data_IF_767252875427
#
_entry.id   IF_767252875427
#
_cell.length_a   1.000
_cell.length_b   1.000
_cell.length_c   1.000
_cell.angle_alpha   90.00
_cell.angle_beta   90.00
_cell.angle_gamma   90.00
#
_symmetry.space_group_name_H-M   'P 1'
#
loop_
_entity.id
_entity.type
_entity.pdbx_description
1 polymer ?
#
# COMPACT_ATOMS: atom_id res chain seq x y z
N UNK A 1 24.00 11.44 -13.21
CA UNK A 1 22.65 11.39 -12.89
C UNK A 1 21.39 12.26 -13.42
N UNK A 2 20.32 11.18 -13.44
CA UNK A 2 19.23 11.32 -14.57
C UNK A 2 18.07 11.69 -13.30
N UNK A 3 17.15 12.57 -13.32
CA UNK A 3 16.50 13.11 -12.97
C UNK A 3 14.98 11.80 -13.16
N UNK A 4 14.27 11.50 -11.76
CA UNK A 4 13.29 10.34 -11.81
C UNK A 4 12.62 10.35 -13.21
N UNK A 5 11.88 11.77 -13.46
CA UNK A 5 11.26 11.73 -14.39
C UNK A 5 11.78 12.18 -16.39
N UNK A 6 13.40 12.08 -15.98
CA UNK A 6 13.40 11.25 -17.56
C UNK A 6 13.72 10.45 -17.66
N UNK A 7 14.06 9.10 -16.22
CA UNK A 7 13.95 7.60 -15.98
C UNK A 7 12.66 7.13 -16.33
N UNK A 8 11.80 7.57 -15.96
CA UNK A 8 10.29 6.93 -15.50
C UNK A 8 9.12 8.03 -15.98
N UNK A 9 8.02 7.91 -16.18
CA UNK A 9 6.84 8.17 -16.48
C UNK A 9 6.23 8.28 -15.02
N UNK A 10 6.19 9.20 -14.70
CA UNK A 10 5.34 9.59 -12.71
C UNK A 10 3.90 9.85 -12.88
N UNK A 11 3.01 8.88 -12.68
CA UNK A 11 1.90 8.50 -12.25
C UNK A 11 1.07 8.52 -11.20
N UNK A 12 0.12 9.54 -10.67
CA UNK A 12 -0.23 9.23 -9.54
C UNK A 12 -1.49 8.39 -9.71
N UNK A 13 -1.36 7.43 -8.62
CA UNK A 13 -2.41 6.27 -8.67
C UNK A 13 -3.93 6.84 -8.64
N UNK A 14 -4.71 6.13 -9.20
CA UNK A 14 -6.69 6.29 -8.83
C UNK A 14 -6.93 4.73 -8.25
N UNK A 15 -7.96 4.89 -7.41
CA UNK A 15 -8.27 3.64 -6.61
C UNK A 15 -9.77 4.45 -5.67
N UNK A 16 -10.62 3.35 -5.79
CA UNK A 16 -11.10 3.13 -3.90
C UNK A 16 -10.53 2.73 -2.92
N UNK A 17 -10.99 2.77 -1.72
CA UNK A 17 -10.71 2.17 -0.64
C UNK A 17 -10.65 0.49 -0.61
N UNK A 18 -9.52 -0.24 -0.32
CA UNK A 18 -9.69 -1.43 -0.12
C UNK A 18 -10.79 -2.00 0.03
N UNK A 19 -11.60 -1.16 1.10
CA UNK A 19 -12.49 -2.34 1.90
C UNK A 19 -13.93 -2.07 0.58
N UNK A 20 -14.18 -1.38 -0.39
CA UNK A 20 -15.01 -0.80 -1.43
C UNK A 20 -14.87 -2.32 -2.05
N UNK A 21 -13.88 -2.83 -2.47
CA UNK A 21 -13.68 -3.72 -3.77
C UNK A 21 -14.34 -4.93 -3.53
N UNK A 22 -14.35 -6.08 -4.51
CA UNK A 22 -14.99 -6.96 -4.52
C UNK A 22 -13.61 -7.85 -4.69
N UNK A 23 -13.44 -9.03 -3.95
CA UNK A 23 -12.18 -9.84 -4.22
C UNK A 23 -11.85 -10.40 -5.52
N UNK A 24 -10.65 -10.40 -6.12
CA UNK A 24 -10.14 -10.32 -7.48
C UNK A 24 -8.65 -10.82 -7.45
N UNK A 25 -8.14 -10.68 -8.42
CA UNK A 25 -6.86 -11.29 -8.53
C UNK A 25 -5.59 -9.91 -8.95
N UNK A 26 -6.26 -9.05 -9.40
CA UNK A 26 -5.26 -8.04 -9.39
C UNK A 26 -4.72 -7.08 -8.29
N UNK A 27 -3.76 -7.46 -8.08
CA UNK A 27 -2.97 -6.84 -6.47
C UNK A 27 -3.15 -5.14 -6.49
N UNK A 28 -3.21 -4.99 -4.51
CA UNK A 28 -3.69 -4.05 -4.21
C UNK A 28 -2.58 -3.20 -3.57
N UNK A 29 -2.40 -2.32 -4.04
CA UNK A 29 -1.04 -1.70 -3.38
C UNK A 29 -1.58 -0.53 -2.49
N UNK A 30 -0.66 -0.31 -1.18
CA UNK A 30 -0.64 0.39 -0.19
C UNK A 30 1.26 0.97 0.21
N UNK A 31 0.58 2.09 1.58
CA UNK A 31 1.58 2.61 1.87
C UNK A 31 2.35 1.75 2.84
N UNK A 32 1.79 0.50 2.75
CA UNK A 32 2.40 -0.73 3.89
C UNK A 32 4.06 -0.91 2.94
N UNK A 33 4.90 -1.61 3.90
CA UNK A 33 5.84 -2.40 3.34
C UNK A 33 5.71 -3.85 3.70
N UNK A 34 5.07 -4.42 4.31
CA UNK A 34 4.62 -6.03 4.57
C UNK A 34 4.48 -6.63 3.15
N UNK A 35 4.31 -7.74 3.00
CA UNK A 35 4.76 -8.85 1.73
C UNK A 35 4.75 -7.48 0.27
N UNK A 36 5.48 -6.78 0.06
CA UNK A 36 6.12 -5.78 -0.65
C UNK A 36 4.87 -4.74 -1.27
N UNK A 37 4.23 -4.47 -0.04
CA UNK A 37 3.07 -3.46 0.10
C UNK A 37 1.73 -3.44 -0.46
N UNK A 38 1.65 -4.96 -0.92
CA UNK A 38 0.37 -5.96 -1.46
C UNK A 38 -0.64 -6.09 -0.08
N UNK A 39 -1.54 -5.30 -0.05
CA UNK A 39 -2.93 -6.14 0.84
C UNK A 39 -3.38 -6.70 0.62
N UNK A 40 -3.69 -6.80 -0.24
CA UNK A 40 -4.70 -7.95 -0.76
C UNK A 40 -5.13 -8.14 -2.38
N UNK A 41 -6.02 -8.56 -2.79
CA UNK A 41 -6.64 -9.00 -4.48
C UNK A 41 -7.53 -8.53 -4.52
N UNK A 42 -7.95 -7.34 -5.51
CA UNK A 42 -9.15 -7.05 -5.78
C UNK A 42 -9.47 -7.19 -7.52
N UNK A 43 -10.79 -6.96 -7.52
CA UNK A 43 -11.32 -6.70 -9.25
C UNK A 43 -12.00 -5.43 -9.50
N UNK A 44 -10.04 -4.85 -9.80
CA UNK A 44 -10.60 -3.31 -10.49
C UNK A 44 -12.17 -3.08 -11.13
N UNK A 45 -12.36 -1.57 -10.86
CA UNK A 45 -13.47 -0.93 -11.16
C UNK A 45 -13.21 0.08 -12.24
N UNK A 46 -14.03 0.61 -13.10
CA UNK A 46 -13.67 0.84 -14.89
C UNK A 46 -12.98 2.73 -14.17
N UNK A 47 -13.48 2.62 -13.00
CA UNK A 47 -12.42 4.39 -12.47
C UNK A 47 -11.46 4.15 -12.31
N UNK A 48 -11.00 3.24 -11.90
CA UNK A 48 -9.53 2.83 -11.17
C UNK A 48 -8.10 3.08 -12.86
N UNK A 49 -7.08 2.90 -11.68
CA UNK A 49 -5.63 3.48 -13.16
C UNK A 49 -4.80 2.04 -12.46
N UNK A 50 -5.20 1.11 -13.29
CA UNK A 50 -4.38 -0.13 -13.76
C UNK A 50 -3.52 0.02 -14.43
N UNK A 51 -2.06 -0.25 -13.93
CA UNK A 51 -1.39 -0.15 -14.48
C UNK A 51 -0.57 -1.71 -14.84
N UNK A 52 -0.33 -1.79 -16.35
CA UNK A 52 0.07 -2.77 -16.97
C UNK A 52 1.53 -3.07 -17.32
N UNK A 53 2.44 -2.49 -16.98
CA UNK A 53 3.65 -2.35 -17.38
C UNK A 53 4.22 -2.63 -15.78
N UNK A 54 5.63 -3.61 -15.45
CA UNK A 54 6.48 -3.97 -14.34
C UNK A 54 6.59 -1.98 -13.87
N UNK A 55 6.46 -1.85 -12.62
CA UNK A 55 6.91 -0.21 -12.27
C UNK A 55 7.06 -0.40 -10.90
N UNK A 56 7.65 0.73 -10.14
CA UNK A 56 8.25 1.04 -8.92
C UNK A 56 6.64 1.70 -8.66
N UNK A 57 6.30 1.41 -7.35
CA UNK A 57 5.40 2.16 -6.40
C UNK A 57 5.93 2.57 -5.09
N UNK A 58 5.81 3.73 -4.97
CA UNK A 58 6.43 4.75 -4.11
C UNK A 58 5.68 5.32 -3.55
N UNK A 59 5.19 4.99 -2.10
CA UNK A 59 4.45 5.35 -0.76
C UNK A 59 4.36 6.58 -0.65
N UNK A 60 3.75 7.48 0.28
CA UNK A 60 3.58 8.61 0.95
C UNK A 60 4.91 9.41 1.50
N UNK A 61 6.04 7.87 2.21
CA UNK A 61 7.05 8.10 2.73
C UNK A 61 8.56 8.32 1.94
N UNK A 62 8.07 8.38 0.33
CA UNK A 62 8.94 7.93 -0.18
C UNK A 62 9.71 6.72 -0.24
N UNK A 63 9.06 5.53 0.07
CA UNK A 63 9.29 3.68 0.12
C UNK A 63 8.85 3.43 -1.25
N UNK A 64 9.94 2.80 -2.38
CA UNK A 64 9.74 1.91 -3.43
C UNK A 64 9.67 0.62 -3.06
N UNK A 65 8.65 0.07 -3.84
CA UNK A 65 8.80 -1.14 -4.17
C UNK A 65 8.07 -1.64 -5.40
N UNK A 66 8.54 -2.86 -5.86
CA UNK A 66 8.56 -3.49 -7.04
C UNK A 66 7.30 -3.87 -7.65
N UNK A 67 6.49 -3.67 -8.60
CA UNK A 67 5.42 -4.56 -9.05
C UNK A 67 5.45 -4.55 -10.24
N UNK A 68 4.75 -5.97 -10.70
CA UNK A 68 4.81 -7.14 -11.91
C UNK A 68 3.14 -6.39 -11.94
N UNK A 69 2.94 -6.60 -13.30
CA UNK A 69 1.24 -5.85 -13.67
C UNK A 69 0.75 -7.14 -14.25
N UNK A 70 -0.99 -6.95 -13.78
CA UNK A 70 -1.56 -6.24 -13.26
C UNK A 70 -1.53 -5.62 -11.88
N UNK A 71 -1.74 -3.90 -11.65
CA UNK A 71 -1.94 -3.82 -10.39
C UNK A 71 -2.55 -2.81 -9.97
N UNK A 72 -2.91 -2.19 -9.00
CA UNK A 72 -3.94 -1.14 -8.54
C UNK A 72 -3.33 -0.30 -7.44
N UNK A 73 -2.97 0.44 -7.38
CA UNK A 73 -2.42 1.55 -6.17
C UNK A 73 -2.86 2.10 -5.71
N UNK A 74 -2.99 2.08 -4.21
CA UNK A 74 -4.18 2.91 -3.24
C UNK A 74 -4.02 4.78 -4.18
N UNK A 75 -4.87 5.63 -4.40
CA UNK A 75 -5.48 7.02 -4.47
C UNK A 75 -5.64 7.18 -3.92
N UNK A 76 -6.55 7.49 -3.05
CA UNK A 76 -7.72 7.99 -2.01
C UNK A 76 -6.75 8.43 -1.04
N UNK A 77 -7.43 9.62 -0.19
CA UNK A 77 -6.81 10.15 0.65
C UNK A 77 -5.89 10.57 1.21
N UNK A 78 -5.20 11.59 0.58
CA UNK A 78 -4.44 12.79 0.84
C UNK A 78 -3.11 12.02 0.54
N UNK A 79 -3.13 10.71 1.09
CA UNK A 79 -1.48 10.26 0.47
C UNK A 79 -1.24 9.12 -0.13
N UNK A 80 -1.40 9.44 -1.55
CA UNK A 80 -2.37 8.09 -2.24
C UNK A 80 -0.32 8.17 -2.96
N UNK A 81 -0.24 6.54 -3.52
CA UNK A 81 0.61 6.32 -4.09
C UNK A 81 0.96 7.01 -5.02
N UNK A 82 2.38 6.70 -5.76
CA UNK A 82 2.97 7.15 -6.98
C UNK A 82 3.43 6.46 -7.88
N UNK A 83 3.27 5.73 -8.61
CA UNK A 83 3.86 5.18 -9.79
C UNK A 83 4.74 5.63 -10.74
N UNK A 84 5.87 4.91 -10.43
CA UNK A 84 7.03 5.77 -11.81
C UNK A 84 7.16 4.14 -12.98
N UNK A 85 6.55 4.58 -14.16
CA UNK A 85 6.71 3.71 -14.83
C UNK A 85 7.74 3.69 -15.96
N UNK A 86 8.85 2.89 -16.23
CA UNK A 86 9.85 2.93 -16.92
C UNK A 86 9.73 3.38 -18.04
N UNK A 87 10.22 4.67 -18.77
CA UNK A 87 10.47 5.02 -19.98
C UNK A 87 11.34 3.85 -21.07
N UNK A 88 11.81 3.30 -20.30
CA UNK A 88 12.93 2.41 -21.48
C UNK A 88 12.84 1.15 -20.87
N UNK A 89 12.39 -0.42 -21.67
CA UNK A 89 12.09 -1.52 -21.05
C UNK A 89 13.51 -1.97 -19.62
N UNK A 90 13.02 -1.88 -18.60
CA UNK A 90 13.85 -3.00 -17.30
C UNK A 90 13.43 -3.74 -17.17
N UNK A 91 14.22 -4.61 -16.42
CA UNK A 91 14.02 -5.55 -15.48
C UNK A 91 13.39 -5.38 -14.60
N UNK A 92 13.43 -6.43 -13.95
CA UNK A 92 12.24 -6.21 -12.49
C UNK A 92 13.95 -5.92 -11.76
N UNK A 93 15.01 -6.69 -11.50
CA UNK A 93 16.30 -6.62 -11.35
C UNK A 93 16.97 -4.99 -10.92
N UNK A 94 17.09 -4.31 -12.31
CA UNK A 94 16.99 -2.93 -12.70
C UNK A 94 16.03 -1.79 -11.64
N UNK A 95 14.73 -2.10 -11.75
CA UNK A 95 13.88 -1.53 -11.46
C UNK A 95 13.91 -1.68 -9.57
N UNK A 96 14.65 -3.08 -9.27
CA UNK A 96 14.97 -3.12 -7.67
C UNK A 96 15.88 -2.56 -7.16
N UNK A 97 17.04 -2.11 -8.21
CA UNK A 97 18.03 -1.15 -7.59
C UNK A 97 17.95 -0.10 -7.67
N UNK A 98 16.98 0.45 -8.40
CA UNK A 98 15.93 1.62 -8.69
C UNK A 98 15.75 2.24 -6.74
N UNK A 99 14.98 0.91 -6.61
CA UNK A 99 13.90 1.23 -5.70
C UNK A 99 14.90 1.23 -4.13
N UNK A 100 16.18 0.55 -4.69
CA UNK A 100 16.86 0.77 -3.43
C UNK A 100 17.52 2.32 -3.12
N UNK A 101 17.99 2.75 -4.68
CA UNK A 101 18.47 3.78 -4.63
C UNK A 101 17.18 5.49 -3.89
N UNK A 102 16.23 4.58 -4.33
CA UNK A 102 15.23 5.70 -3.38
C UNK A 102 15.11 5.83 -2.05
N UNK A 103 15.03 4.40 -1.90
CA UNK A 103 14.88 3.99 -0.48
C UNK A 103 15.87 4.22 0.75
N UNK A 104 17.22 4.30 0.27
CA UNK A 104 18.33 4.85 1.05
C UNK A 104 19.05 6.00 0.41
N UNK A 105 18.87 6.43 -0.53
CA UNK A 105 18.75 7.98 -0.89
C UNK A 105 18.19 9.45 -0.83
N UNK A 106 16.92 8.57 -0.64
CA UNK A 106 15.68 9.95 -0.60
C UNK A 106 15.10 9.84 -0.03
N UNK A 107 14.64 8.56 1.02
CA UNK A 107 13.67 9.03 2.07
C UNK A 107 14.29 9.52 3.11
N UNK A 108 15.20 9.76 3.37
CA UNK A 108 15.21 11.26 4.42
C UNK A 108 14.64 12.23 4.39
N UNK A 109 14.36 13.07 3.08
CA UNK A 109 13.62 14.45 2.41
C UNK A 109 11.67 13.85 3.47
N UNK A 110 11.82 12.60 3.76
CA UNK A 110 10.07 12.75 3.55
C UNK A 110 9.59 12.23 5.19
N UNK A 111 8.42 12.39 5.49
CA UNK A 111 8.34 12.64 6.85
C UNK A 111 6.40 12.96 6.81
N UNK A 112 5.68 12.52 8.13
CA UNK A 112 3.90 13.66 8.40
C UNK A 112 3.92 14.82 7.43
N UNK A 113 4.59 15.43 7.62
CA UNK A 113 4.13 16.94 7.46
C UNK A 113 4.97 16.96 5.57
N UNK A 114 5.69 15.96 5.55
CA UNK A 114 6.52 16.60 4.14
C UNK A 114 6.25 14.62 3.03
N UNK A 115 5.30 14.66 2.99
CA UNK A 115 4.73 13.53 2.14
C UNK A 115 5.68 13.44 0.76
N UNK A 116 5.67 12.72 0.30
CA UNK A 116 6.30 12.58 -0.83
C UNK A 116 4.57 12.73 -1.86
N UNK A 117 5.01 13.54 -2.81
CA UNK A 117 4.05 13.56 -4.24
C UNK A 117 4.54 13.95 -5.53
N UNK A 118 3.85 13.56 -6.60
CA UNK A 118 4.50 13.60 -7.73
C UNK A 118 5.46 14.84 -8.46
N UNK A 119 5.12 15.95 -7.88
CA UNK A 119 5.78 17.09 -7.92
C UNK A 119 7.04 16.99 -7.33
N UNK A 120 7.21 16.54 -6.13
CA UNK A 120 8.68 16.23 -5.11
C UNK A 120 9.63 14.87 -5.56
N UNK A 121 9.35 14.34 -6.09
CA UNK A 121 9.93 13.29 -6.93
C UNK A 121 10.11 13.36 -8.20
N UNK A 122 9.51 13.96 -9.15
CA UNK A 122 10.12 14.28 -10.51
C UNK A 122 11.56 14.66 -10.74
N UNK A 123 11.64 16.10 -9.83
CA UNK A 123 12.89 16.36 -10.17
C UNK A 123 13.71 15.81 -9.28
N UNK A 124 14.11 14.84 -8.21
CA UNK A 124 14.89 14.12 -7.67
C UNK A 124 15.70 13.56 -8.43
N UNK A 125 17.18 13.47 -8.49
CA UNK A 125 18.05 12.23 -9.25
C UNK A 125 18.52 11.28 -8.31
N UNK A 126 18.41 10.22 -9.61
CA UNK A 126 18.93 8.62 -9.57
C UNK A 126 20.18 8.47 -10.55
N UNK A 127 20.95 7.59 -10.01
CA UNK A 127 22.21 6.83 -10.97
C UNK A 127 21.60 6.78 -12.75
N UNK A 128 22.33 6.90 -13.59
CA UNK A 128 22.28 7.12 -14.54
C UNK A 128 21.90 5.41 -15.51
N UNK A 129 22.47 4.48 -15.05
CA UNK A 129 22.22 3.17 -15.79
C UNK A 129 21.69 2.04 -14.38
N UNK A 130 21.01 1.14 -14.25
CA UNK A 130 20.85 0.30 -13.60
C UNK A 130 21.75 -0.89 -13.85
N UNK A 131 22.87 -1.50 -12.93
CA UNK A 131 23.44 -3.08 -13.30
C UNK A 131 22.24 -4.13 -14.04
N UNK A 132 22.85 -4.87 -15.13
CA UNK A 132 22.22 -5.36 -15.81
C UNK A 132 22.02 -7.05 -15.66
N UNK A 133 22.90 -6.96 -14.76
CA UNK A 133 23.09 -8.77 -13.96
C UNK A 133 22.51 -8.70 -12.68
N UNK A 134 21.66 -7.65 -12.28
CA UNK A 134 20.21 -7.36 -11.10
C UNK A 134 19.72 -8.02 -10.89
N UNK A 135 19.31 -9.19 -10.42
CA UNK A 135 17.98 -9.93 -9.85
C UNK A 135 17.20 -9.78 -9.03
N UNK A 136 16.12 -9.77 -8.96
CA UNK A 136 15.08 -9.45 -8.23
C UNK A 136 13.92 -10.27 -8.30
N UNK A 137 13.39 -11.17 -7.58
CA UNK A 137 12.46 -12.08 -7.37
C UNK A 137 11.00 -11.45 -6.93
N UNK A 138 10.22 -10.48 -7.67
CA UNK A 138 9.33 -9.89 -7.67
C UNK A 138 7.93 -11.08 -6.72
N UNK A 139 7.82 -12.02 -7.17
CA UNK A 139 6.94 -12.77 -6.93
C UNK A 139 6.82 -13.56 -5.64
N UNK A 140 8.09 -13.79 -5.42
CA UNK A 140 8.64 -14.17 -4.07
C UNK A 140 8.33 -13.29 -2.89
N UNK A 141 8.78 -11.95 -3.14
CA UNK A 141 8.48 -10.70 -2.22
C UNK A 141 6.81 -10.66 -2.24
N UNK A 142 6.38 -11.10 -3.22
CA UNK A 142 4.05 -10.68 -3.15
C UNK A 142 3.82 -11.66 -2.00
N UNK A 143 2.70 -11.81 -1.63
CA UNK A 143 1.72 -12.65 -1.00
C UNK A 143 1.13 -13.71 -2.18
N UNK A 144 1.14 -14.97 -1.69
CA UNK A 144 0.41 -15.64 -2.61
C UNK A 144 -1.19 -15.48 -2.69
N UNK A 145 -1.79 -15.42 -3.49
CA UNK A 145 -2.88 -15.44 -3.60
C UNK A 145 -4.05 -16.54 -2.69
N UNK A 146 -4.29 -16.69 -1.79
CA UNK A 146 -5.03 -17.14 -0.42
C UNK A 146 -6.11 -16.95 -1.22
N UNK A 147 -7.59 -18.35 -1.71
CA UNK A 147 -8.41 -18.06 -2.05
C UNK A 147 -9.08 -18.43 -0.81
N UNK A 148 -8.84 -17.96 0.57
CA UNK A 148 -9.64 -17.55 1.51
C UNK A 148 -11.07 -17.39 1.41
N UNK A 149 -12.05 -17.88 1.26
CA UNK A 149 -13.62 -17.47 1.41
C UNK A 149 -13.60 -16.49 2.36
N UNK A 150 -14.04 -15.23 2.03
CA UNK A 150 -14.15 -13.52 3.10
C UNK A 150 -14.96 -14.65 4.63
N UNK A 151 -14.55 -13.88 5.97
CA UNK A 151 -15.30 -14.68 6.61
C UNK A 151 -16.44 -13.86 6.74
N UNK A 152 -17.15 -14.31 6.24
CA UNK A 152 -18.65 -14.33 6.11
C UNK A 152 -19.39 -12.95 7.94
N UNK A 153 -18.83 -13.09 8.61
CA UNK A 153 -19.29 -12.72 9.84
C UNK A 153 -18.34 -12.40 11.00
N UNK A 154 -18.13 -10.94 11.22
CA UNK A 154 -17.89 -10.50 11.91
C UNK A 154 -18.37 -10.52 13.31
N UNK A 155 -17.66 -11.47 14.59
CA UNK A 155 -18.13 -11.76 15.87
C UNK A 155 -17.73 -10.84 16.69
N UNK A 156 -18.43 -10.01 16.98
CA UNK A 156 -17.56 -8.90 18.24
C UNK A 156 -17.27 -9.97 19.48
N UNK A 157 -15.94 -10.15 19.94
CA UNK A 157 -15.75 -10.94 21.25
C UNK A 157 -16.65 -9.79 21.95
N UNK A 158 -17.72 -9.32 22.35
CA UNK A 158 -17.52 -8.55 23.68
C UNK A 158 -16.67 -9.68 24.72
N UNK A 159 -15.78 -9.69 25.33
CA UNK A 159 -15.68 -9.79 26.50
C UNK A 159 -16.66 -8.88 27.12
N UNK A 160 -17.37 -9.65 28.04
CA UNK A 160 -17.99 -9.29 29.22
C UNK A 160 -17.42 -8.96 30.29
N UNK A 161 -16.21 -7.62 30.30
CA UNK A 161 -15.91 -7.37 31.79
C UNK A 161 -17.15 -6.73 32.80
N UNK A 162 -16.94 -8.03 33.83
CA UNK A 162 -18.13 -7.94 34.81
C UNK A 162 -17.78 -6.75 35.62
N UNK A 163 -18.60 -6.02 35.40
CA UNK A 163 -18.62 -4.75 36.54
C UNK A 163 -19.71 -5.60 37.41
N UNK A 164 -19.06 -6.00 38.26
CA UNK A 164 -19.84 -6.59 39.46
C UNK A 164 -20.49 -4.97 39.96
N UNK A 165 -21.67 -4.69 39.87
CA UNK A 165 -22.22 -3.58 40.40
C UNK A 165 -22.69 -4.00 41.70
N UNK A 166 -22.15 -3.47 42.96
CA UNK A 166 -22.95 -3.97 44.30
C UNK A 166 -24.03 -3.73 44.50
N UNK A 167 -25.26 -4.79 44.50
CA UNK A 167 -26.81 -3.98 44.83
C UNK A 167 -26.30 -3.64 46.30
N UNK A 168 -26.55 -2.13 45.97
CA UNK A 168 -27.68 -1.79 47.49
C UNK A 168 -29.15 -2.06 47.17
N UNK A 169 -28.94 -2.52 48.83
CA UNK A 169 -30.46 -3.46 49.21
C UNK A 169 -30.86 -2.40 49.79
N UNK A 170 -32.17 -1.94 48.94
CA UNK A 170 -33.29 -1.18 49.29
C UNK A 170 -34.44 -2.04 49.87
N UNK A 171 -33.82 -2.37 51.29
CA UNK A 171 -35.27 -2.60 52.19
C UNK A 171 -35.94 -1.81 52.30
N UNK A 172 -37.50 -2.42 52.00
CA UNK A 172 -38.43 -1.08 51.62
C UNK A 172 -39.49 -1.97 52.13
N UNK A 173 -40.64 -0.99 53.43
CA UNK A 173 -41.75 -1.93 53.33
C UNK A 173 -42.35 -3.19 54.13
N UNK A 174 -43.43 -3.13 55.25
CA UNK A 174 -44.51 -2.19 55.17
C UNK A 174 -44.97 -2.79 56.58
N UNK A 175 -45.91 -1.83 57.44
CA UNK A 175 -46.99 -1.78 58.17
C UNK A 175 -47.03 -2.62 59.49
N UNK A 176 -47.75 -1.60 60.50
CA UNK A 176 -48.97 -1.97 61.26
C UNK A 176 -49.20 -3.20 61.87
N UNK A 177 -48.52 -3.00 63.63
CA UNK A 177 -49.62 -2.76 64.10
C UNK A 177 -50.36 -2.03 65.39
#
# INVERSE_FOLDING_TARGET
MKTIEALFEVRNARSRAFADYEPGEVAFITNGLTNNGVLGFVKPESRDRVFRAPSLVVSAFCEATVHLPPFVARGNGGSGLIVLVPRTAMTSGQLAYYAACINEALRWRFSWSRQANAERIRNLTLPDSAPKDAEFPVLAAMPTISRKSPRTHWTPRLRRVGLAIPCSTCDRATTTN
#
